data_IF_592120054463
#
_entry.id   IF_592120054463
#
_cell.length_a   1.000
_cell.length_b   1.000
_cell.length_c   1.000
_cell.angle_alpha   90.00
_cell.angle_beta   90.00
_cell.angle_gamma   90.00
#
_symmetry.space_group_name_H-M   'P 1'
#
loop_
_entity.id
_entity.type
_entity.pdbx_description
1 polymer ?
#
# COMPACT_ATOMS: atom_id res chain seq x y z
N UNK A 1 -8.11 -5.74 -13.77
CA UNK A 1 -9.41 -5.05 -13.88
C UNK A 1 -9.82 -4.03 -12.00
N UNK A 2 -9.66 -2.84 -12.02
CA UNK A 2 -10.06 -2.35 -11.20
C UNK A 2 -11.73 -2.18 -11.42
N UNK A 3 -12.38 -2.41 -10.02
CA UNK A 3 -13.76 -2.02 -9.47
C UNK A 3 -13.38 -0.08 -8.71
N UNK A 4 -15.29 -0.05 -9.09
CA UNK A 4 -15.15 1.54 -7.79
C UNK A 4 -15.72 1.36 -7.30
N UNK A 5 -15.26 1.85 -5.73
CA UNK A 5 -15.94 1.53 -4.50
C UNK A 5 -16.18 2.60 -3.44
N UNK A 6 -17.57 2.98 -3.38
CA UNK A 6 -18.05 4.14 -2.66
C UNK A 6 -16.55 4.36 -1.53
N UNK A 7 -16.10 5.71 -1.03
CA UNK A 7 -14.84 5.84 -0.73
C UNK A 7 -14.95 5.19 1.02
N UNK A 8 -16.49 6.11 1.38
CA UNK A 8 -16.79 5.49 2.76
C UNK A 8 -16.95 4.10 3.19
N UNK A 9 -16.98 3.41 2.06
CA UNK A 9 -16.71 1.79 2.16
C UNK A 9 -15.48 1.02 2.08
N UNK A 10 -14.38 1.73 1.46
CA UNK A 10 -12.86 1.39 1.57
C UNK A 10 -12.60 0.67 2.82
N UNK A 11 -13.15 1.25 3.93
CA UNK A 11 -12.51 0.23 5.04
C UNK A 11 -13.20 -1.28 5.06
N UNK A 12 -14.27 -2.04 4.18
CA UNK A 12 -14.50 -2.97 4.21
C UNK A 12 -13.82 -4.12 3.84
N UNK A 13 -12.75 -3.32 2.98
CA UNK A 13 -11.54 -4.15 2.39
C UNK A 13 -10.38 -4.69 3.33
N UNK A 14 -10.18 -4.00 4.10
CA UNK A 14 -9.04 -3.80 5.65
C UNK A 14 -9.26 -4.30 6.47
N UNK A 15 -10.70 -4.93 6.49
CA UNK A 15 -11.53 -5.94 8.01
C UNK A 15 -11.39 -7.07 7.19
N UNK A 16 -10.74 -8.26 7.86
CA UNK A 16 -9.41 -8.02 8.94
C UNK A 16 -7.80 -7.77 8.17
N UNK A 17 -7.54 -7.25 8.75
CA UNK A 17 -5.66 -6.73 8.43
C UNK A 17 -5.60 -7.91 7.32
N UNK A 18 -5.13 -7.44 5.78
CA UNK A 18 -5.63 -8.34 4.41
C UNK A 18 -3.96 -7.75 4.38
N UNK A 19 -3.36 -8.92 3.12
CA UNK A 19 -1.79 -8.33 2.81
C UNK A 19 -2.33 -7.43 1.94
N UNK A 20 -1.33 -6.10 1.77
CA UNK A 20 -1.45 -5.06 0.71
C UNK A 20 -0.25 -4.77 -0.19
N UNK A 21 -0.65 -4.19 -1.12
CA UNK A 21 0.55 -3.32 -1.50
C UNK A 21 0.08 -1.91 -1.76
N UNK A 22 1.16 -1.47 -1.28
CA UNK A 22 1.23 0.17 -1.13
C UNK A 22 2.64 0.73 -2.19
N UNK A 23 1.86 1.40 -2.87
CA UNK A 23 2.96 2.32 -4.57
C UNK A 23 3.31 3.64 -3.76
N UNK A 24 4.04 4.30 -3.76
CA UNK A 24 4.74 5.42 -3.56
C UNK A 24 5.21 6.39 -4.62
N UNK A 25 5.82 7.07 -4.85
CA UNK A 25 6.78 7.81 -5.44
C UNK A 25 7.71 8.94 -4.77
N UNK A 26 8.77 8.91 -5.21
CA UNK A 26 9.77 9.73 -4.76
C UNK A 26 10.84 10.25 -5.61
N UNK A 27 11.02 11.42 -6.24
CA UNK A 27 11.30 12.17 -7.27
C UNK A 27 11.38 11.46 -8.59
N UNK A 28 9.96 11.71 -9.24
CA UNK A 28 9.52 10.71 -10.45
C UNK A 28 9.82 9.44 -10.11
N UNK A 29 10.35 8.37 -9.77
CA UNK A 29 10.38 7.33 -9.29
C UNK A 29 9.43 6.28 -8.36
N UNK A 30 9.09 5.48 -9.00
CA UNK A 30 7.74 4.75 -8.33
C UNK A 30 8.26 3.81 -7.55
N UNK A 31 7.66 3.07 -6.29
CA UNK A 31 7.83 1.82 -5.85
C UNK A 31 6.82 1.25 -5.23
N UNK A 32 6.84 0.17 -5.06
CA UNK A 32 5.78 -0.86 -4.34
C UNK A 32 6.47 -1.45 -3.32
N UNK A 33 5.92 -1.90 -1.88
CA UNK A 33 6.33 -2.52 -0.87
C UNK A 33 4.47 -3.25 -0.45
N UNK A 34 5.51 -4.30 0.25
CA UNK A 34 3.58 -5.15 0.94
C UNK A 34 3.84 -4.92 2.19
N UNK A 35 2.81 -4.54 3.15
CA UNK A 35 2.76 -4.37 4.58
C UNK A 35 1.19 -5.81 4.33
N UNK A 36 1.54 -5.90 5.66
CA UNK A 36 0.44 -6.67 6.68
C UNK A 36 -0.31 -5.47 7.83
N UNK A 37 0.47 -5.18 8.35
CA UNK A 37 0.13 -4.29 9.37
C UNK A 37 -0.54 -3.15 9.12
N UNK A 38 -1.55 -3.36 9.49
CA UNK A 38 -2.94 -2.49 9.17
C UNK A 38 -4.58 -2.16 9.79
N UNK A 39 -4.77 -0.95 10.16
CA UNK A 39 -5.95 -1.60 10.67
C UNK A 39 -6.98 0.08 10.11
N UNK A 40 -8.03 0.05 10.51
CA UNK A 40 -9.16 0.91 10.68
C UNK A 40 -8.64 1.28 11.95
N UNK A 41 -8.55 2.83 11.57
CA UNK A 41 -8.93 3.56 13.07
C UNK A 41 -10.39 4.24 13.43
N UNK A 42 -11.47 4.34 12.62
CA UNK A 42 -12.57 5.05 12.04
C UNK A 42 -12.60 6.53 11.14
N UNK A 43 -13.81 7.07 11.35
CA UNK A 43 -13.75 8.14 10.09
C UNK A 43 -13.89 9.29 10.87
N UNK A 44 -12.99 9.79 9.65
CA UNK A 44 -13.29 11.57 9.25
C UNK A 44 -15.13 12.02 9.37
N UNK A 45 -14.79 12.99 10.19
CA UNK A 45 -15.95 13.88 10.55
C UNK A 45 -16.86 14.76 9.00
N UNK A 46 -15.74 14.98 8.42
CA UNK A 46 -16.29 16.00 7.04
C UNK A 46 -16.36 15.22 6.08
N UNK A 47 -15.49 14.25 5.65
CA UNK A 47 -15.32 13.57 4.30
C UNK A 47 -15.71 12.43 4.92
N UNK A 48 -16.39 11.80 5.64
CA UNK A 48 -17.02 10.21 5.64
C UNK A 48 -15.58 9.27 5.67
N UNK A 49 -14.38 9.48 5.16
CA UNK A 49 -13.29 8.70 4.92
C UNK A 49 -12.75 7.64 6.17
N UNK A 50 -12.62 6.62 6.06
CA UNK A 50 -12.14 5.61 7.03
C UNK A 50 -10.23 6.57 6.91
N UNK A 51 -9.94 6.52 8.45
CA UNK A 51 -9.02 6.71 8.76
C UNK A 51 -8.01 5.39 9.19
N UNK A 52 -6.71 4.83 8.33
CA UNK A 52 -6.57 3.75 8.61
C UNK A 52 -4.83 3.72 9.15
N UNK A 53 -4.49 3.14 10.24
CA UNK A 53 -3.16 3.12 10.72
C UNK A 53 -2.54 1.95 10.01
N UNK A 54 -1.09 2.13 9.87
CA UNK A 54 0.12 0.98 9.02
C UNK A 54 0.89 0.95 10.31
N UNK A 55 1.57 0.08 10.71
CA UNK A 55 3.00 0.14 11.48
C UNK A 55 3.96 -0.31 9.91
N UNK A 56 5.38 0.62 9.84
CA UNK A 56 6.27 0.19 9.46
C UNK A 56 7.44 1.14 9.90
N UNK A 57 8.72 0.93 9.40
CA UNK A 57 9.97 2.30 9.97
C UNK A 57 10.46 2.78 9.34
N UNK A 58 10.69 3.42 9.84
CA UNK A 58 11.48 4.55 9.26
C UNK A 58 12.84 3.86 8.47
N UNK A 59 13.46 2.59 8.49
CA UNK A 59 14.75 2.13 8.04
C UNK A 59 14.15 1.33 6.45
N UNK A 60 12.40 1.80 6.46
CA UNK A 60 12.29 0.83 5.23
C UNK A 60 11.71 2.23 4.23
N UNK A 61 12.89 1.63 2.60
CA UNK A 61 12.82 2.42 1.85
C UNK A 61 11.42 3.62 0.89
N UNK A 62 10.07 2.53 1.21
CA UNK A 62 9.11 2.94 0.80
C UNK A 62 8.24 4.19 1.92
N UNK A 63 8.81 3.54 3.24
CA UNK A 63 8.04 4.30 4.59
C UNK A 63 8.72 5.71 4.35
N UNK A 64 9.81 5.75 3.97
CA UNK A 64 10.51 7.01 3.69
C UNK A 64 9.98 8.03 2.49
N UNK A 65 9.58 7.72 1.89
CA UNK A 65 8.96 8.04 0.53
C UNK A 65 7.84 8.62 1.13
N UNK A 66 6.58 7.74 1.03
CA UNK A 66 5.91 8.19 2.20
C UNK A 66 5.12 9.46 2.94
N UNK A 67 6.59 9.04 3.60
CA UNK A 67 6.85 10.75 4.83
C UNK A 67 7.34 11.84 4.36
N UNK A 68 7.77 11.89 2.65
CA UNK A 68 8.02 13.04 2.11
C UNK A 68 6.94 13.11 1.33
N UNK A 69 6.53 12.51 0.46
CA UNK A 69 5.47 13.12 -0.15
C UNK A 69 4.07 12.89 0.43
N UNK A 70 3.67 12.22 1.41
CA UNK A 70 3.12 12.56 2.34
C UNK A 70 1.29 12.01 1.58
N UNK A 71 1.89 11.10 0.82
CA UNK A 71 0.64 10.99 -0.37
C UNK A 71 0.89 8.90 -0.80
N UNK A 72 0.31 8.06 -0.60
CA UNK A 72 0.47 6.83 -1.39
C UNK A 72 -0.76 5.67 -1.64
N UNK A 73 -0.92 5.25 -2.70
CA UNK A 73 -2.15 4.46 -2.75
C UNK A 73 -2.08 3.17 -2.73
N UNK A 74 -3.15 2.60 -1.27
CA UNK A 74 -3.15 1.28 -1.33
C UNK A 74 -3.68 0.20 -2.03
N UNK A 75 -3.57 -0.59 -2.16
CA UNK A 75 -3.73 -1.78 -3.42
C UNK A 75 -4.52 -2.73 -2.24
N UNK A 76 -5.07 -3.78 -2.92
CA UNK A 76 -5.69 -5.05 -2.06
C UNK A 76 -5.23 -6.06 -3.02
N UNK A 77 -4.38 -6.65 -3.19
CA UNK A 77 -4.41 -8.15 -4.03
C UNK A 77 -5.31 -8.61 -4.52
N UNK A 78 -5.59 -9.21 -5.73
CA UNK A 78 -6.06 -10.77 -5.53
C UNK A 78 -5.61 -11.84 -5.51
N UNK A 79 -6.31 -13.08 -5.12
CA UNK A 79 -5.43 -14.20 -5.11
C UNK A 79 -4.87 -14.33 -5.90
N UNK A 80 -4.44 -13.93 -7.43
CA UNK A 80 -3.88 -14.37 -8.72
C UNK A 80 -2.39 -13.97 -8.59
N UNK A 81 -2.60 -12.67 -7.68
CA UNK A 81 -1.47 -11.93 -7.24
C UNK A 81 -0.54 -12.31 -6.12
N UNK A 82 -1.20 -13.59 -5.60
CA UNK A 82 -0.22 -13.75 -4.14
C UNK A 82 0.97 -13.57 -4.04
N UNK A 83 1.65 -14.54 -4.98
CA UNK A 83 2.65 -14.78 -5.18
C UNK A 83 3.90 -13.50 -5.39
N UNK A 84 3.68 -12.72 -6.27
CA UNK A 84 3.87 -11.70 -6.79
C UNK A 84 3.78 -10.69 -5.62
N UNK A 85 2.88 -10.59 -4.89
CA UNK A 85 2.53 -10.03 -3.64
C UNK A 85 3.68 -10.26 -2.37
N UNK A 86 3.44 -11.41 -2.39
CA UNK A 86 4.90 -12.14 -1.25
C UNK A 86 6.59 -11.42 -1.66
N UNK A 87 6.67 -11.96 -3.00
CA UNK A 87 7.74 -11.83 -3.39
C UNK A 87 8.18 -10.14 -3.67
N UNK A 88 7.26 -9.31 -3.97
CA UNK A 88 7.47 -7.67 -3.72
C UNK A 88 8.07 -7.56 -2.42
N UNK A 89 7.67 -8.15 -1.05
CA UNK A 89 7.97 -7.88 0.55
C UNK A 89 9.47 -8.24 0.43
N UNK A 90 10.01 -9.19 -0.28
CA UNK A 90 11.51 -9.62 0.07
C UNK A 90 12.45 -9.09 -0.61
N UNK A 91 12.42 -7.73 -1.30
CA UNK A 91 13.42 -7.35 -1.86
C UNK A 91 13.01 -5.46 -1.90
N UNK A 92 14.11 -4.84 -2.00
CA UNK A 92 14.05 -3.26 -1.57
C UNK A 92 14.01 -2.46 -3.01
N UNK A 93 13.08 -2.02 -2.83
CA UNK A 93 12.74 -0.90 -3.95
C UNK A 93 14.48 0.56 -3.92
N UNK A 94 14.76 0.54 -3.06
CA UNK A 94 16.37 0.94 -2.88
C UNK A 94 17.31 0.31 -3.75
N UNK A 95 17.19 -0.81 -4.07
CA UNK A 95 18.30 -1.91 -4.89
C UNK A 95 17.46 -2.45 -6.03
N UNK A 96 16.36 -2.52 -6.61
CA UNK A 96 15.76 -2.86 -7.40
C UNK A 96 14.51 -2.27 -7.85
N UNK A 97 14.25 -2.14 -9.13
CA UNK A 97 12.75 -1.56 -9.83
C UNK A 97 12.08 -2.28 -9.68
N UNK A 98 11.08 -2.23 -8.91
CA UNK A 98 10.36 -3.42 -8.84
C UNK A 98 9.02 -3.50 -9.82
N UNK A 99 8.68 -2.39 -10.40
CA UNK A 99 7.83 -2.50 -11.46
C UNK A 99 7.99 -2.75 -12.62
N UNK A 100 9.72 -3.24 -13.11
CA UNK A 100 10.40 -3.31 -14.00
C UNK A 100 10.47 -5.27 -13.92
N UNK A 101 11.11 -5.14 -12.22
CA UNK A 101 11.06 -7.05 -12.09
C UNK A 101 9.85 -7.80 -12.16
N UNK A 102 8.89 -6.92 -11.48
CA UNK A 102 7.38 -8.16 -11.25
C UNK A 102 6.43 -7.67 -12.62
N UNK A 103 6.88 -7.01 -13.69
CA UNK A 103 6.16 -6.80 -14.67
C UNK A 103 4.68 -6.01 -14.74
N UNK A 104 4.81 -5.19 -13.30
CA UNK A 104 3.97 -4.18 -12.72
C UNK A 104 3.08 -3.00 -13.74
#
# INVERSE_FOLDING_TARGET
MYQTLDLNLAFTLVEPSPVVLITTRDQGKDNVFTLSLLMPLGFDDDSGCCNIAIMTGRWNHSARAMLKNKQCVLHVPTAEHMADTIAIGTVSGAQVDKFDRFGL
#
